data_IF_301624662382
#
_entry.id   IF_301624662382
#
_cell.length_a   1.000
_cell.length_b   1.000
_cell.length_c   1.000
_cell.angle_alpha   90.00
_cell.angle_beta   90.00
_cell.angle_gamma   90.00
#
_symmetry.space_group_name_H-M   'P 1'
#
loop_
_entity.id
_entity.type
_entity.pdbx_description
1 polymer ?
#
# COMPACT_ATOMS: atom_id res chain seq x y z
N UNK A 1 1.67 -14.13 -24.48
CA UNK A 1 0.77 -14.78 -23.44
C UNK A 1 -0.47 -14.17 -23.01
N UNK A 2 -1.41 -14.53 -22.79
CA UNK A 2 -2.68 -14.32 -22.26
C UNK A 2 -2.57 -14.47 -20.65
N UNK A 3 -2.29 -13.52 -20.03
CA UNK A 3 -2.52 -13.23 -18.68
C UNK A 3 -3.22 -12.53 -17.72
N UNK A 4 -3.64 -13.16 -16.70
CA UNK A 4 -4.80 -12.75 -15.46
C UNK A 4 -4.05 -11.87 -14.50
N UNK A 5 -4.37 -10.77 -14.02
CA UNK A 5 -4.36 -10.53 -12.84
C UNK A 5 -5.13 -10.43 -12.04
N UNK A 6 -5.44 -11.10 -10.69
CA UNK A 6 -5.98 -11.37 -9.60
C UNK A 6 -6.04 -9.98 -8.89
N UNK A 7 -6.66 -8.54 -8.74
CA UNK A 7 -6.46 -7.67 -8.05
C UNK A 7 -5.86 -6.34 -7.89
N UNK A 8 -6.42 -5.34 -8.27
CA UNK A 8 -6.46 -4.19 -8.96
C UNK A 8 -5.47 -3.42 -7.72
N UNK A 9 -4.89 -3.50 -6.79
CA UNK A 9 -4.17 -2.91 -5.63
C UNK A 9 -2.87 -2.49 -6.93
N UNK A 10 -1.74 -1.60 -5.95
CA UNK A 10 -0.59 -1.88 -6.12
C UNK A 10 -0.05 -2.54 -7.13
N UNK A 11 0.32 -3.59 -5.99
CA UNK A 11 1.08 -5.17 -6.32
C UNK A 11 0.54 -5.64 -7.99
N UNK A 12 -1.29 -5.91 -8.24
CA UNK A 12 -1.40 -5.85 -9.15
C UNK A 12 -1.16 -4.97 -10.61
N UNK A 13 -1.16 -3.59 -10.33
CA UNK A 13 -1.19 -2.65 -11.16
C UNK A 13 0.57 -2.70 -11.35
N UNK A 14 1.34 -3.07 -10.31
CA UNK A 14 2.89 -2.92 -10.69
C UNK A 14 3.06 -4.07 -12.27
N UNK A 15 2.51 -5.50 -11.48
CA UNK A 15 2.67 -6.54 -12.35
C UNK A 15 2.05 -6.66 -13.63
N UNK A 16 0.75 -5.71 -14.00
CA UNK A 16 0.39 -5.79 -14.93
C UNK A 16 1.00 -4.83 -15.89
N UNK A 17 1.55 -3.77 -15.35
CA UNK A 17 2.60 -2.82 -16.19
C UNK A 17 3.43 -4.22 -16.77
N UNK A 18 4.47 -4.81 -15.91
CA UNK A 18 5.78 -5.38 -16.16
C UNK A 18 5.05 -6.47 -16.97
N UNK A 19 3.75 -7.39 -17.24
CA UNK A 19 3.60 -8.31 -17.80
C UNK A 19 3.72 -8.23 -19.19
N UNK A 20 2.64 -6.53 -19.11
CA UNK A 20 2.05 -6.06 -20.17
C UNK A 20 3.72 -5.64 -21.34
N UNK A 21 4.78 -4.86 -20.47
CA UNK A 21 5.84 -4.32 -21.17
C UNK A 21 6.46 -5.67 -21.62
N UNK A 22 6.57 -6.79 -21.22
CA UNK A 22 7.42 -8.03 -21.66
C UNK A 22 6.55 -8.64 -22.63
N UNK A 23 5.38 -8.15 -23.71
CA UNK A 23 4.54 -8.55 -24.56
C UNK A 23 3.52 -9.23 -24.16
N UNK A 24 3.25 -9.50 -22.96
CA UNK A 24 2.00 -10.09 -22.38
C UNK A 24 0.66 -9.47 -22.94
N UNK A 25 -0.43 -10.05 -23.23
CA UNK A 25 -1.80 -9.86 -23.29
C UNK A 25 -2.36 -10.29 -21.83
N UNK A 26 -2.64 -8.64 -21.19
CA UNK A 26 -3.00 -9.06 -20.05
C UNK A 26 -4.38 -8.05 -19.79
N UNK A 27 -5.07 -8.88 -18.77
CA UNK A 27 -6.40 -8.73 -17.94
C UNK A 27 -6.12 -8.15 -16.49
N UNK A 28 -6.13 -7.04 -16.01
CA UNK A 28 -6.56 -7.09 -14.62
C UNK A 28 -8.69 -6.85 -14.29
N UNK A 29 -8.02 -7.86 -12.88
CA UNK A 29 -9.54 -8.27 -12.62
C UNK A 29 -9.56 -7.56 -11.51
N UNK A 30 -10.58 -7.01 -10.87
CA UNK A 30 -11.05 -6.19 -9.52
C UNK A 30 -12.05 -6.37 -9.26
N UNK A 31 -12.67 -6.56 -8.07
CA UNK A 31 -13.69 -7.03 -7.49
C UNK A 31 -14.72 -5.82 -7.00
N UNK A 32 -13.67 -4.54 -6.84
CA UNK A 32 -14.36 -3.40 -6.67
C UNK A 32 -14.75 -2.61 -7.83
N UNK A 33 -15.34 -1.82 -8.13
CA UNK A 33 -15.35 -0.95 -9.27
C UNK A 33 -14.08 0.05 -9.47
N UNK A 34 -13.62 0.44 -8.69
CA UNK A 34 -12.49 0.75 -8.75
C UNK A 34 -11.43 0.88 -8.10
N UNK A 35 -10.08 0.83 -9.33
CA UNK A 35 -8.95 0.14 -8.36
C UNK A 35 -7.91 1.12 -7.37
N UNK A 36 -7.29 0.13 -7.19
CA UNK A 36 -6.03 0.93 -6.00
C UNK A 36 -5.95 0.39 -4.47
N UNK A 37 -6.98 -0.57 -4.81
CA UNK A 37 -7.05 -1.28 -3.42
C UNK A 37 -6.84 -0.19 -1.72
N UNK A 38 -6.24 -0.62 -1.07
CA UNK A 38 -6.19 -0.07 -0.06
C UNK A 38 -5.99 1.57 -0.11
N UNK A 39 -4.89 1.56 -0.69
CA UNK A 39 -4.79 3.04 -1.06
C UNK A 39 -5.42 4.00 -1.91
N UNK A 40 -6.89 3.19 -2.26
CA UNK A 40 -7.88 4.37 -2.93
C UNK A 40 -8.58 5.44 -1.79
N UNK A 41 -8.76 6.87 -2.50
CA UNK A 41 -9.86 7.76 -1.79
C UNK A 41 -11.09 7.00 -1.80
N UNK A 42 -11.51 8.15 -1.03
CA UNK A 42 -13.03 8.22 -0.89
C UNK A 42 -13.43 9.64 -0.96
N UNK A 43 -14.39 9.33 -1.99
CA UNK A 43 -14.64 11.01 -2.41
C UNK A 43 -15.20 12.04 -1.60
N UNK A 44 -14.63 13.07 -1.74
CA UNK A 44 -15.84 14.42 -0.96
C UNK A 44 -15.51 15.49 -0.17
N UNK A 45 -13.94 15.52 -0.13
CA UNK A 45 -13.64 16.80 0.53
C UNK A 45 -12.60 17.59 -0.33
N UNK A 46 -12.85 19.22 -0.22
CA UNK A 46 -11.53 20.24 -0.37
C UNK A 46 -10.04 19.59 -0.01
N UNK A 47 -10.07 18.55 1.06
CA UNK A 47 -9.38 18.05 1.32
C UNK A 47 -8.96 16.57 0.98
N UNK A 48 -7.47 16.49 0.68
CA UNK A 48 -7.46 14.94 -0.24
C UNK A 48 -6.65 14.26 1.38
N UNK A 49 -7.27 13.49 1.79
CA UNK A 49 -7.09 12.71 2.77
C UNK A 49 -6.87 11.25 2.53
N UNK A 50 -5.82 10.72 1.77
CA UNK A 50 -6.02 9.53 1.65
C UNK A 50 -6.18 8.92 2.89
N UNK A 51 -6.43 7.04 3.27
CA UNK A 51 -6.30 6.03 4.21
C UNK A 51 -5.39 6.25 4.68
N UNK A 52 -4.63 6.42 5.36
CA UNK A 52 -3.54 5.95 6.74
C UNK A 52 -2.48 6.85 6.55
N UNK A 53 -1.34 6.51 6.82
CA UNK A 53 0.12 6.90 6.87
C UNK A 53 1.04 6.14 5.73
N UNK A 54 0.87 7.12 4.44
CA UNK A 54 1.56 6.51 3.75
C UNK A 54 2.39 7.67 3.05
N UNK A 55 4.05 7.65 3.56
CA UNK A 55 5.46 8.07 3.52
C UNK A 55 5.80 7.09 2.06
N UNK A 56 6.30 7.96 1.01
CA UNK A 56 6.71 7.28 -0.05
C UNK A 56 8.43 7.33 0.11
N UNK A 57 8.84 6.32 0.03
CA UNK A 57 10.33 6.58 0.26
C UNK A 57 11.52 6.70 -0.79
N UNK A 58 12.56 7.68 -0.94
CA UNK A 58 12.80 8.24 -2.05
C UNK A 58 13.83 7.71 -3.16
N UNK A 59 14.50 5.95 -2.38
CA UNK A 59 14.85 4.97 -3.24
C UNK A 59 14.36 3.58 -3.00
N UNK A 60 12.88 3.78 -2.76
CA UNK A 60 12.00 2.51 -2.79
C UNK A 60 11.63 1.95 -4.42
N UNK A 61 11.10 0.96 -3.88
CA UNK A 61 10.66 0.10 -5.36
C UNK A 61 9.43 1.20 -6.33
N UNK A 62 8.73 1.38 -5.32
CA UNK A 62 7.54 2.50 -5.93
C UNK A 62 8.30 3.52 -7.04
N UNK A 63 9.39 4.42 -5.71
CA UNK A 63 10.06 5.82 -6.36
C UNK A 63 11.17 4.92 -8.16
N UNK A 64 11.59 4.00 -8.24
CA UNK A 64 12.11 3.08 -9.24
C UNK A 64 11.14 3.05 -10.23
N UNK A 65 10.06 2.51 -9.84
CA UNK A 65 9.02 1.92 -11.07
C UNK A 65 8.27 3.50 -11.30
N UNK A 66 7.60 4.59 -10.69
CA UNK A 66 7.31 5.75 -11.41
C UNK A 66 8.43 6.54 -12.34
N UNK A 67 9.97 6.81 -11.81
CA UNK A 67 11.02 6.49 -12.66
C UNK A 67 10.87 6.46 -14.56
N UNK A 68 10.48 4.76 -14.35
CA UNK A 68 10.65 4.33 -15.18
C UNK A 68 9.35 4.23 -16.13
N UNK A 69 8.32 4.89 -15.46
CA UNK A 69 7.13 5.32 -16.33
C UNK A 69 7.06 6.53 -16.65
N UNK A 70 8.48 6.66 -16.43
CA UNK A 70 8.69 8.88 -16.85
C UNK A 70 7.90 9.50 -16.38
N UNK A 71 7.26 9.57 -14.69
CA UNK A 71 6.05 9.95 -14.25
C UNK A 71 6.95 10.77 -13.03
N UNK A 72 8.13 11.32 -13.19
CA UNK A 72 8.81 11.93 -12.00
C UNK A 72 7.89 13.13 -10.93
N UNK A 73 7.04 13.63 -11.62
CA UNK A 73 6.55 14.93 -11.11
C UNK A 73 5.24 14.23 -10.11
N UNK A 74 5.03 13.10 -9.75
CA UNK A 74 4.41 13.21 -8.80
C UNK A 74 4.87 12.50 -7.68
N UNK A 75 6.25 12.42 -7.86
CA UNK A 75 7.29 12.92 -6.18
C UNK A 75 6.86 14.65 -5.60
N UNK A 76 6.22 14.60 -4.68
CA UNK A 76 6.01 16.07 -4.10
C UNK A 76 7.18 16.33 -3.30
N UNK A 77 6.72 17.05 -2.25
CA UNK A 77 7.73 17.46 -1.06
C UNK A 77 8.36 16.65 -0.29
N UNK A 78 9.81 16.86 -0.22
CA UNK A 78 10.78 15.66 0.66
C UNK A 78 9.93 16.67 2.18
N UNK A 79 9.92 14.83 2.60
CA UNK A 79 8.93 15.64 4.24
C UNK A 79 10.27 15.04 5.17
N UNK A 80 10.46 16.10 6.52
CA UNK A 80 11.41 16.18 6.76
C UNK A 80 11.66 15.41 8.32
N UNK A 81 12.08 14.41 7.49
CA UNK A 81 12.49 13.47 9.35
C UNK A 81 13.55 14.11 9.93
N UNK A 82 13.90 15.21 10.01
CA UNK A 82 14.70 15.49 11.18
C UNK A 82 13.75 16.00 12.05
N UNK A 83 13.28 16.79 11.88
CA UNK A 83 11.93 17.30 12.30
C UNK A 83 11.04 16.13 13.30
N UNK A 84 11.29 14.66 13.15
CA UNK A 84 10.51 13.69 13.65
C UNK A 84 10.77 13.63 15.05
N UNK A 85 9.50 14.02 15.95
CA UNK A 85 9.69 13.88 17.79
C UNK A 85 9.58 12.34 17.90
N UNK A 86 10.59 12.02 18.78
CA UNK A 86 10.60 10.91 19.09
C UNK A 86 9.99 11.07 21.06
N UNK A 87 9.15 10.33 21.32
CA UNK A 87 8.83 10.66 22.80
C UNK A 87 8.96 9.22 23.33
N UNK A 88 9.47 8.97 24.90
CA UNK A 88 10.01 7.88 25.49
C UNK A 88 11.00 6.78 24.80
N UNK A 89 11.65 7.26 23.84
CA UNK A 89 12.35 6.34 23.12
C UNK A 89 13.35 7.53 22.26
N UNK A 90 14.34 6.69 21.71
CA UNK A 90 15.25 7.72 21.22
C UNK A 90 14.90 7.92 19.56
N UNK A 91 15.69 8.55 19.21
CA UNK A 91 15.62 8.79 17.52
C UNK A 91 15.77 7.41 16.60
N UNK A 92 16.16 7.15 16.87
CA UNK A 92 16.91 5.54 15.90
C UNK A 92 15.84 4.53 15.92
N UNK A 93 15.29 4.25 17.20
CA UNK A 93 13.94 3.75 17.35
C UNK A 93 12.88 3.80 16.85
N UNK A 94 11.95 5.82 16.95
CA UNK A 94 11.64 6.35 16.16
C UNK A 94 11.38 5.75 15.10
N UNK A 95 12.63 6.21 14.41
CA UNK A 95 12.66 5.52 12.99
C UNK A 95 12.84 4.65 12.67
N UNK A 96 12.95 3.48 13.43
CA UNK A 96 13.67 1.71 12.68
C UNK A 96 11.31 1.55 12.78
N UNK A 97 10.48 2.30 13.84
CA UNK A 97 9.01 2.47 14.25
C UNK A 97 8.37 2.48 12.71
N UNK A 98 8.78 3.86 12.33
CA UNK A 98 8.02 4.19 11.10
C UNK A 98 8.68 3.90 9.78
N UNK A 99 9.73 3.28 9.76
CA UNK A 99 10.96 2.91 8.49
C UNK A 99 10.15 1.16 8.24
N UNK A 100 9.67 0.11 9.19
CA UNK A 100 9.96 -0.69 9.68
C UNK A 100 11.21 -1.14 9.24
N UNK A 101 12.34 -0.85 9.11
CA UNK A 101 13.69 -0.96 9.30
C UNK A 101 14.47 -1.42 10.27
N UNK A 102 15.36 -2.52 10.62
CA UNK A 102 16.22 -2.18 11.52
C UNK A 102 16.97 -0.92 11.63
N UNK A 103 17.56 -0.71 13.19
CA UNK A 103 18.23 -0.21 13.94
C UNK A 103 19.85 0.04 13.04
N UNK A 104 20.41 -0.60 12.81
CA UNK A 104 21.55 -0.82 11.43
C UNK A 104 21.46 -0.32 10.55
N UNK A 105 20.86 -0.62 9.71
CA UNK A 105 20.16 -0.29 8.22
C UNK A 105 19.85 1.26 8.72
N UNK A 106 19.39 1.77 9.65
CA UNK A 106 19.33 3.32 10.09
C UNK A 106 20.56 3.87 10.49
N UNK A 107 21.23 3.17 11.43
CA UNK A 107 22.50 3.77 11.61
C UNK A 107 23.25 4.87 10.54
N UNK A 108 23.72 3.80 9.44
CA UNK A 108 24.28 4.19 8.52
C UNK A 108 23.61 4.70 7.20
N UNK A 109 22.25 4.43 7.10
CA UNK A 109 21.42 5.77 6.52
C UNK A 109 20.38 6.11 6.68
N UNK A 110 20.01 7.16 6.91
CA UNK A 110 18.47 8.25 7.33
C UNK A 110 17.91 7.99 6.17
N UNK A 111 16.96 7.40 6.25
CA UNK A 111 15.78 7.31 5.02
C UNK A 111 15.09 8.24 4.58
N UNK A 112 15.14 8.52 3.51
CA UNK A 112 14.39 10.14 2.76
C UNK A 112 12.70 9.49 2.32
N UNK A 113 12.16 10.47 2.54
CA UNK A 113 10.46 10.32 2.17
C UNK A 113 10.57 11.39 1.54
N UNK A 114 9.38 11.02 0.55
CA UNK A 114 8.52 12.16 -0.06
C UNK A 114 6.91 11.58 0.15
N UNK A 115 6.46 12.72 0.29
CA UNK A 115 4.81 12.88 -0.13
C UNK A 115 4.31 13.29 -1.46
N UNK A 116 3.54 11.80 -2.02
CA UNK A 116 3.18 12.17 -3.11
C UNK A 116 2.83 13.53 -3.39
N UNK A 117 2.99 13.33 -4.57
CA UNK A 117 2.04 15.07 -5.49
C UNK A 117 0.31 14.23 -5.52
N UNK A 118 -0.56 15.58 -5.16
CA UNK A 118 -1.88 14.69 -5.04
C UNK A 118 -2.04 13.82 -4.52
N UNK A 119 -1.52 12.97 -3.54
CA UNK A 119 -1.38 11.88 -2.90
C UNK A 119 -1.57 10.68 -3.32
N UNK A 120 -1.71 9.48 -2.46
CA UNK A 120 -1.59 8.13 -3.33
C UNK A 120 -2.60 7.94 -4.53
N UNK A 121 -3.49 8.89 -4.37
CA UNK A 121 -4.68 8.82 -5.71
C UNK A 121 -4.42 9.47 -6.60
N UNK A 122 -3.63 10.10 -6.85
CA UNK A 122 -2.73 11.06 -8.05
C UNK A 122 -1.59 9.51 -8.86
N UNK A 123 -1.01 9.12 -7.78
CA UNK A 123 0.06 7.90 -7.80
C UNK A 123 -0.56 6.39 -8.04
N UNK A 124 -1.58 5.84 -7.97
CA UNK A 124 -2.47 5.19 -8.32
C UNK A 124 -3.14 5.67 -9.81
N UNK A 125 -3.53 6.41 -10.20
CA UNK A 125 -3.82 6.94 -11.53
C UNK A 125 -2.66 7.25 -12.74
N UNK A 126 -1.70 7.59 -12.14
CA UNK A 126 -0.55 7.43 -12.99
C UNK A 126 -0.06 5.94 -13.08
N UNK A 127 -0.09 4.99 -12.29
CA UNK A 127 -0.13 3.17 -12.60
C UNK A 127 -1.40 2.84 -13.46
N UNK A 128 -2.47 2.94 -13.38
CA UNK A 128 -3.75 2.82 -14.05
C UNK A 128 -3.09 3.65 -15.67
N UNK A 129 -2.80 4.80 -15.82
CA UNK A 129 -2.54 5.79 -17.35
C UNK A 129 -1.60 4.90 -17.65
N UNK A 130 -0.39 4.51 -17.22
CA UNK A 130 0.82 3.74 -17.53
C UNK A 130 0.61 2.33 -18.18
N UNK A 131 -0.17 1.68 -17.35
CA UNK A 131 -1.27 0.37 -17.89
C UNK A 131 -1.59 0.44 -18.98
N UNK A 132 -2.29 1.23 -18.89
CA UNK A 132 -3.28 1.69 -20.42
C UNK A 132 -2.62 2.03 -21.65
N UNK A 133 -1.40 2.68 -21.46
CA UNK A 133 -0.67 2.96 -22.80
C UNK A 133 -0.16 1.48 -23.01
N UNK A 134 0.49 0.58 -22.23
CA UNK A 134 0.83 -0.39 -22.60
C UNK A 134 0.02 -1.77 -23.30
N UNK A 135 -1.15 -1.24 -22.94
CA UNK A 135 -2.09 -2.36 -23.60
C UNK A 135 -2.66 -3.46 -22.41
N UNK A 136 -2.77 -2.93 -20.85
CA UNK A 136 -3.71 -3.36 -20.02
C UNK A 136 -4.96 -3.79 -20.04
N UNK A 137 -5.75 -4.16 -20.44
CA UNK A 137 -7.32 -4.08 -20.03
C UNK A 137 -8.10 -4.31 -18.75
N UNK A 138 -8.65 -3.71 -18.03
CA UNK A 138 -9.18 -3.65 -17.10
C UNK A 138 -10.91 -4.20 -17.27
N UNK A 139 -11.01 -5.05 -15.91
CA UNK A 139 -12.35 -5.94 -15.92
C UNK A 139 -12.58 -5.00 -14.33
N UNK A 140 -13.05 -4.01 -13.72
CA UNK A 140 -13.44 -3.19 -12.08
C UNK A 140 -14.76 -3.91 -11.99
N UNK A 141 -15.07 -4.28 -10.97
CA UNK A 141 -16.59 -4.86 -10.32
C UNK A 141 -16.44 -6.42 -10.67
N UNK A 142 -15.56 -7.30 -11.66
CA UNK A 142 -15.73 -8.34 -11.32
C UNK A 142 -14.44 -9.32 -10.62
N UNK A 143 -15.34 -10.25 -10.31
CA UNK A 143 -14.87 -11.33 -9.01
C UNK A 143 -14.03 -12.57 -9.82
N UNK A 144 -12.79 -13.15 -9.42
CA UNK A 144 -12.11 -14.28 -10.13
C UNK A 144 -12.71 -14.97 -9.08
N UNK A 145 -13.40 -16.09 -9.30
CA UNK A 145 -14.46 -17.32 -8.54
C UNK A 145 -13.18 -18.73 -8.30
N UNK A 146 -12.35 -18.97 -9.40
CA UNK A 146 -11.59 -20.34 -9.57
C UNK A 146 -11.47 -20.13 -10.25
N UNK A 147 -9.78 -20.97 -10.65
CA UNK A 147 -9.07 -21.35 -10.97
C UNK A 147 -9.05 -22.71 -11.79
N UNK A 148 -9.32 -23.54 -13.14
CA UNK A 148 -8.98 -24.31 -13.85
C UNK A 148 -7.40 -24.72 -14.44
N UNK A 149 -6.68 -26.06 -13.93
CA UNK A 149 -6.03 -26.47 -14.35
C UNK A 149 -5.98 -27.75 -15.91
N UNK A 150 -4.91 -27.45 -16.33
CA UNK A 150 -4.90 -28.42 -17.29
C UNK A 150 -3.37 -29.36 -17.29
N UNK A 151 -3.28 -30.29 -17.15
CA UNK A 151 -2.35 -31.17 -17.03
C UNK A 151 -1.36 -30.63 -15.63
N UNK A 152 -1.43 -30.04 -14.94
CA UNK A 152 -0.73 -28.89 -14.01
C UNK A 152 -0.59 -27.54 -14.31
N UNK A 153 -0.82 -27.00 -15.18
CA UNK A 153 -0.56 -25.74 -15.56
C UNK A 153 -2.05 -24.87 -15.33
N UNK A 154 -2.07 -23.52 -15.37
CA UNK A 154 -3.48 -23.35 -15.04
C UNK A 154 -3.58 -23.01 -17.19
N UNK A 155 -4.86 -23.07 -17.07
CA UNK A 155 -5.89 -22.71 -18.22
C UNK A 155 -6.79 -21.94 -17.78
N UNK A 156 -7.50 -21.31 -17.36
CA UNK A 156 -8.60 -20.52 -17.31
C UNK A 156 -9.03 -20.10 -15.41
N UNK A 157 -9.07 -19.15 -15.95
CA UNK A 157 -10.13 -18.41 -14.64
C UNK A 157 -11.29 -17.79 -14.83
N UNK A 158 -12.09 -18.45 -13.78
CA UNK A 158 -13.75 -18.25 -13.94
C UNK A 158 -14.11 -16.63 -13.32
N UNK A 159 -14.53 -15.85 -14.13
CA UNK A 159 -14.30 -14.42 -13.76
C UNK A 159 -16.37 -14.05 -13.91
N UNK A 160 -16.83 -13.53 -12.64
CA UNK A 160 -17.72 -13.41 -12.59
C UNK A 160 -19.21 -14.14 -13.52
N UNK A 161 -18.75 -15.39 -13.17
CA UNK A 161 -19.71 -16.09 -14.13
C UNK A 161 -18.93 -17.28 -15.36
N UNK A 162 -18.00 -16.76 -15.85
CA UNK A 162 -17.43 -16.77 -17.67
C UNK A 162 -16.05 -17.35 -16.77
N UNK A 163 -15.76 -18.39 -17.74
CA UNK A 163 -14.44 -18.75 -17.87
C UNK A 163 -13.60 -17.88 -19.42
N UNK A 164 -12.66 -17.42 -18.54
CA UNK A 164 -11.28 -17.02 -19.47
C UNK A 164 -10.39 -17.52 -19.40
N UNK A 165 -10.01 -18.39 -20.55
CA UNK A 165 -8.49 -18.63 -21.19
C UNK A 165 -7.43 -18.02 -20.37
N UNK A 166 -6.32 -18.07 -19.82
CA UNK A 166 -5.20 -17.77 -19.48
C UNK A 166 -3.93 -18.78 -19.91
N UNK A 167 -2.70 -18.36 -19.83
CA UNK A 167 -1.10 -19.26 -20.16
C UNK A 167 -0.65 -18.71 -18.55
N UNK A 168 -0.99 -17.85 -17.88
CA UNK A 168 -0.65 -17.34 -16.68
C UNK A 168 -1.66 -16.47 -15.67
N UNK A 169 -1.24 -16.59 -14.52
CA UNK A 169 -2.16 -15.85 -13.44
C UNK A 169 -0.94 -15.04 -12.52
N UNK A 170 -1.63 -13.70 -12.27
CA UNK A 170 -0.54 -12.76 -10.89
C UNK A 170 -1.90 -13.07 -10.41
N UNK A 171 -2.00 -13.30 -8.75
CA UNK A 171 -2.55 -13.45 -7.26
C UNK A 171 -2.23 -11.90 -6.70
N UNK A 172 -2.49 -11.09 -6.90
CA UNK A 172 -2.54 -9.78 -6.30
C UNK A 172 -3.43 -9.43 -4.78
N UNK A 173 -4.16 -10.24 -4.52
CA UNK A 173 -5.10 -10.30 -3.39
C UNK A 173 -4.54 -10.51 -2.29
N UNK A 174 -5.80 -10.01 -1.03
CA UNK A 174 -4.76 -10.31 0.35
C UNK A 174 -4.86 -12.30 0.37
N UNK A 175 -3.84 -12.49 1.32
CA UNK A 175 -3.64 -14.03 1.72
C UNK A 175 -4.67 -15.08 1.94
N UNK A 176 -5.94 -14.74 2.25
CA UNK A 176 -6.63 -14.85 2.94
C UNK A 176 -7.77 -15.55 0.92
N UNK A 177 -7.62 -14.42 0.53
CA UNK A 177 -8.16 -14.55 -0.85
C UNK A 177 -7.49 -15.51 -2.11
N UNK A 178 -6.36 -15.33 -1.88
CA UNK A 178 -5.15 -15.69 -2.72
C UNK A 178 -5.51 -17.30 -2.57
N UNK A 179 -5.56 -17.90 -0.69
CA UNK A 179 -5.83 -19.32 -0.45
C UNK A 179 -6.75 -19.97 -1.50
N UNK A 180 -8.31 -19.15 -0.89
CA UNK A 180 -9.80 -19.40 -1.25
C UNK A 180 -9.20 -19.65 -3.02
N UNK A 181 -8.36 -18.73 -3.78
CA UNK A 181 -8.19 -19.07 -5.19
C UNK A 181 -7.58 -20.22 -5.72
N UNK A 182 -6.46 -20.57 -4.84
CA UNK A 182 -5.50 -21.60 -5.43
C UNK A 182 -6.41 -23.32 -4.31
N UNK A 183 -7.13 -23.14 -3.57
CA UNK A 183 -7.90 -24.22 -3.02
C UNK A 183 -8.88 -24.82 -4.43
N UNK A 184 -9.44 -23.88 -5.13
CA UNK A 184 -10.03 -24.39 -6.14
C UNK A 184 -9.63 -24.70 -7.17
N UNK A 185 -8.53 -25.12 -7.12
CA UNK A 185 -7.23 -25.50 -8.20
C UNK A 185 -6.63 -27.28 -7.45
N UNK A 186 -7.04 -27.03 -6.50
CA UNK A 186 -6.29 -28.35 -4.94
C UNK A 186 -4.69 -27.99 -4.98
N UNK A 187 -4.14 -26.83 -5.53
CA UNK A 187 -3.12 -26.10 -5.20
C UNK A 187 -2.97 -26.38 -3.33
N UNK A 188 -1.88 -25.88 -2.94
CA UNK A 188 -1.23 -25.97 -1.41
C UNK A 188 -1.57 -24.32 -0.90
N UNK A 189 -2.42 -24.47 -0.05
CA UNK A 189 -2.08 -22.84 0.42
C UNK A 189 -2.02 -22.27 1.93
N UNK A 190 -1.47 -23.24 2.53
CA UNK A 190 -0.81 -23.66 3.39
C UNK A 190 -0.16 -22.17 4.34
N UNK A 191 0.88 -21.90 3.66
CA UNK A 191 1.72 -20.64 3.50
C UNK A 191 0.67 -19.58 3.86
N UNK A 192 -0.07 -19.63 2.70
CA UNK A 192 -1.06 -18.12 2.85
C UNK A 192 -1.97 -17.92 4.11
N UNK A 193 -2.89 -19.44 4.31
CA UNK A 193 -3.25 -19.39 5.91
C UNK A 193 -2.58 -19.41 7.06
N UNK A 194 -1.05 -19.14 7.11
CA UNK A 194 -0.06 -18.78 8.34
C UNK A 194 -0.27 -17.25 8.03
N UNK A 195 -0.20 -16.47 7.05
CA UNK A 195 -0.59 -14.99 7.16
C UNK A 195 -1.61 -14.79 8.31
N UNK A 196 -0.92 -14.02 9.55
CA UNK A 196 -1.71 -13.23 10.61
C UNK A 196 -1.26 -12.01 9.90
N UNK A 197 -2.68 -11.15 9.97
CA UNK A 197 -2.96 -9.65 9.68
C UNK A 197 -2.77 -9.14 10.61
N UNK A 198 -1.69 -7.44 11.12
CA UNK A 198 -1.64 -6.75 11.77
C UNK A 198 -2.59 -5.84 11.84
N UNK A 199 -3.37 -5.57 12.53
CA UNK A 199 -4.56 -4.42 12.14
C UNK A 199 -4.22 -3.27 13.66
N UNK A 200 -4.56 -2.25 13.46
CA UNK A 200 -4.52 -0.95 13.74
C UNK A 200 -5.52 -0.16 13.96
N UNK A 201 -5.60 0.18 14.78
CA UNK A 201 -6.66 2.08 14.72
C UNK A 201 -6.00 3.02 13.96
N UNK A 202 -6.73 3.82 13.24
CA UNK A 202 -6.23 4.83 12.84
C UNK A 202 -7.14 5.92 12.88
N UNK A 203 -6.42 7.69 12.83
CA UNK A 203 -7.33 8.83 12.33
C UNK A 203 -6.56 9.79 11.81
N UNK A 204 -7.29 9.85 10.73
CA UNK A 204 -7.02 10.87 9.37
C UNK A 204 -7.61 12.21 9.79
N UNK A 205 -6.98 13.12 9.67
CA UNK A 205 -7.50 14.78 9.82
C UNK A 205 -6.92 15.49 8.94
N UNK A 206 -8.25 16.83 8.75
CA UNK A 206 -7.24 17.82 8.25
C UNK A 206 -7.92 18.88 9.44
N UNK A 207 -6.59 19.53 9.75
CA UNK A 207 -6.60 20.68 10.57
C UNK A 207 -6.52 22.30 9.54
N UNK A 208 -7.34 23.27 10.62
CA UNK A 208 -7.29 24.82 9.95
C UNK A 208 -6.11 24.96 11.43
N UNK A 209 -4.97 24.99 10.78
CA UNK A 209 -4.26 24.88 11.93
C UNK A 209 -2.88 24.16 12.16
N UNK A 210 -1.50 24.19 12.55
CA UNK A 210 -0.33 23.60 12.89
C UNK A 210 -0.04 23.15 14.48
N UNK A 211 -0.95 22.68 15.18
CA UNK A 211 -0.79 22.24 16.06
C UNK A 211 0.52 21.31 16.62
N UNK A 212 0.96 20.33 15.58
CA UNK A 212 2.09 19.77 15.73
C UNK A 212 3.20 20.41 15.61
N UNK A 213 3.34 21.74 15.02
CA UNK A 213 5.30 22.48 14.77
C UNK A 213 5.18 22.56 16.07
N UNK A 214 6.73 21.95 16.03
CA UNK A 214 7.67 22.58 14.95
C UNK A 214 7.75 20.74 14.35
N UNK A 215 7.04 20.11 14.70
CA UNK A 215 7.68 18.75 14.45
C UNK A 215 6.69 18.21 13.14
N UNK A 216 7.31 17.53 12.32
CA UNK A 216 6.82 16.77 10.82
C UNK A 216 6.23 15.42 11.18
N UNK A 217 6.38 14.91 12.40
CA UNK A 217 5.69 14.05 13.21
C UNK A 217 5.98 13.53 14.55
N UNK A 218 5.26 12.33 15.13
CA UNK A 218 5.79 12.32 16.39
C UNK A 218 5.73 10.60 16.85
N UNK A 219 6.26 10.24 17.61
CA UNK A 219 6.12 8.76 17.89
C UNK A 219 6.08 8.34 19.40
N UNK A 220 5.24 8.33 20.10
CA UNK A 220 5.27 8.02 21.80
C UNK A 220 5.42 6.18 21.77
N UNK A 221 6.26 6.21 22.44
CA UNK A 221 6.57 4.34 22.71
C UNK A 221 5.41 3.83 23.71
N UNK A 222 5.36 4.32 24.61
CA UNK A 222 4.59 4.27 25.81
C UNK A 222 3.10 3.41 25.36
N UNK A 223 2.80 4.64 24.61
CA UNK A 223 1.00 4.34 23.69
C UNK A 223 1.19 3.56 22.34
N UNK A 224 2.16 3.31 21.82
CA UNK A 224 2.57 3.29 20.76
C UNK A 224 1.94 3.85 19.38
N UNK A 225 1.83 5.14 19.22
CA UNK A 225 0.96 5.67 18.67
C UNK A 225 1.75 6.85 18.08
N UNK A 226 1.77 6.63 16.32
CA UNK A 226 2.54 7.32 15.63
C UNK A 226 1.40 8.12 15.30
N UNK A 227 2.07 9.54 14.82
CA UNK A 227 1.37 10.57 13.71
C UNK A 227 2.48 11.38 13.10
N UNK A 228 1.72 11.71 11.96
CA UNK A 228 2.55 12.55 11.05
C UNK A 228 2.03 13.19 10.13
N UNK A 229 2.48 14.13 10.06
CA UNK A 229 1.92 15.43 8.76
C UNK A 229 2.26 15.60 7.61
N UNK A 230 1.32 15.37 7.24
CA UNK A 230 1.55 14.89 5.19
C UNK A 230 0.78 15.96 4.53
N UNK A 231 0.78 17.27 5.25
CA UNK A 231 0.78 18.32 4.33
C UNK A 231 1.54 19.05 3.27
N UNK A 232 0.57 19.15 2.14
CA UNK A 232 1.29 19.55 1.02
C UNK A 232 0.14 20.52 0.27
N UNK A 233 0.97 21.25 -0.61
CA UNK A 233 0.00 22.40 -1.37
C UNK A 233 -1.21 21.90 -1.94
N UNK A 234 -1.28 20.48 -2.49
CA UNK A 234 -1.86 20.05 -3.91
C UNK A 234 -2.95 19.01 -2.80
N UNK A 235 -3.34 19.17 -1.50
CA UNK A 235 -3.90 18.29 -0.81
C UNK A 235 -4.75 19.25 0.35
N UNK A 236 -4.69 20.40 0.13
CA UNK A 236 -5.60 21.45 0.90
C UNK A 236 -6.34 21.76 0.30
N UNK A 237 -7.48 22.54 0.70
CA UNK A 237 -8.50 23.24 -0.09
C UNK A 237 -7.63 24.31 -1.20
N UNK A 238 -8.09 24.61 -2.34
CA UNK A 238 -7.57 25.77 -3.27
C UNK A 238 -7.72 27.29 -2.58
N UNK A 239 -6.32 27.63 -2.65
CA UNK A 239 -6.49 29.50 -2.05
C UNK A 239 -5.95 29.04 -0.55
N UNK A 240 -5.93 27.60 0.34
CA UNK A 240 -5.52 27.81 1.21
C UNK A 240 -3.69 27.83 1.64
N UNK A 241 -3.33 28.52 2.74
CA UNK A 241 -1.75 28.39 3.09
C UNK A 241 -1.69 26.86 3.70
N UNK A 242 -0.52 26.62 3.16
CA UNK A 242 -0.28 25.15 3.70
C UNK A 242 0.59 26.00 5.02
N UNK A 243 1.25 26.80 5.36
CA UNK A 243 1.78 26.90 6.34
C UNK A 243 0.09 27.34 7.66
N UNK A 244 -0.43 26.90 6.92
CA UNK A 244 -1.80 27.41 8.55
C UNK A 244 -2.68 26.38 8.24
N UNK A 245 -2.13 24.98 7.95
CA UNK A 245 -2.96 23.56 7.61
C UNK A 245 -2.12 22.69 7.81
N UNK A 246 -2.69 21.62 8.68
CA UNK A 246 -2.39 20.28 8.63
C UNK A 246 -2.85 19.18 8.02
N UNK A 247 -2.40 18.17 7.33
CA UNK A 247 -3.14 17.05 7.25
C UNK A 247 -2.26 15.93 8.39
N UNK A 248 -3.14 15.74 9.03
CA UNK A 248 -2.98 14.76 9.83
C UNK A 248 -2.96 13.27 9.76
N UNK A 249 -2.03 12.42 10.02
CA UNK A 249 -2.60 10.56 9.59
C UNK A 249 -1.58 10.41 11.23
N UNK A 250 -2.38 9.68 12.17
CA UNK A 250 -2.07 8.92 12.98
C UNK A 250 -2.41 7.32 13.24
N UNK A 251 -1.71 6.44 13.60
CA UNK A 251 -2.03 5.08 13.74
C UNK A 251 -1.51 4.60 15.44
N UNK A 252 -2.27 3.84 16.17
CA UNK A 252 -1.76 3.02 16.82
C UNK A 252 -1.32 1.77 16.55
N UNK A 253 -0.07 1.26 16.69
CA UNK A 253 0.94 0.29 16.47
C UNK A 253 0.65 -0.77 17.22
N UNK A 254 0.03 -0.66 18.03
CA UNK A 254 0.09 -1.47 19.77
C UNK A 254 -1.46 -2.29 19.54
N UNK A 255 -2.41 -1.93 18.49
CA UNK A 255 -3.72 -2.61 17.97
C UNK A 255 -4.72 -1.84 17.08
N UNK A 256 -5.49 -2.62 17.81
CA UNK A 256 -7.31 -2.02 16.65
C UNK A 256 -8.29 -1.51 18.26
N UNK A 257 -9.40 -1.11 17.94
CA UNK A 257 -10.24 -1.13 18.45
C UNK A 257 -10.61 0.10 19.13
N UNK A 258 -11.84 0.57 19.86
CA UNK A 258 -11.96 1.95 20.29
C UNK A 258 -10.69 2.40 21.17
N UNK A 259 -10.16 1.30 22.36
CA UNK A 259 -8.99 1.33 22.99
C UNK A 259 -8.30 2.42 22.56
N UNK A 260 -7.25 1.61 21.11
CA UNK A 260 -6.87 2.10 20.58
C UNK A 260 -6.51 3.33 19.84
N UNK A 261 -7.75 3.62 19.61
CA UNK A 261 -8.33 5.16 18.82
C UNK A 261 -8.21 5.85 19.92
N UNK A 262 -9.07 5.69 20.97
CA UNK A 262 -8.99 6.40 22.39
C UNK A 262 -7.46 7.33 22.80
N UNK A 263 -6.52 6.07 22.83
CA UNK A 263 -4.93 6.59 22.81
C UNK A 263 -3.81 7.51 21.62
N UNK A 264 -5.11 7.15 20.55
CA UNK A 264 -4.61 8.62 19.43
C UNK A 264 -4.87 9.29 19.97
N UNK A 265 -6.14 9.61 20.40
CA UNK A 265 -6.82 11.25 20.67
C UNK A 265 -5.93 11.46 21.95
N UNK A 266 -5.69 10.82 23.15
CA UNK A 266 -4.86 11.19 24.07
C UNK A 266 -3.74 11.94 23.80
N UNK A 267 -3.11 11.32 23.07
CA UNK A 267 -1.42 11.63 22.50
C UNK A 267 -2.25 12.90 21.77
N UNK A 268 -2.73 13.15 21.23
CA UNK A 268 -2.91 14.41 20.23
C UNK A 268 -3.68 15.41 21.31
N UNK A 269 -4.23 15.14 21.88
CA UNK A 269 -4.38 15.89 23.15
C UNK A 269 -3.50 16.84 23.87
N UNK A 270 -2.72 15.73 24.55
CA UNK A 270 -0.90 16.06 25.23
C UNK A 270 -0.51 16.99 24.50
N UNK A 271 -0.34 16.39 23.20
CA UNK A 271 0.85 17.26 22.17
C UNK A 271 0.47 18.45 21.07
N UNK A 272 -0.74 17.82 21.05
CA UNK A 272 -0.94 19.00 19.63
C UNK A 272 -2.19 19.80 20.21
N UNK A 273 -2.15 20.83 21.18
CA UNK A 273 -2.89 22.04 22.05
C UNK A 273 -3.95 22.50 21.11
N UNK A 274 -5.22 22.44 21.28
CA UNK A 274 -6.37 22.92 20.27
C UNK A 274 -6.62 22.40 18.97
N UNK A 275 -6.58 20.90 18.96
CA UNK A 275 -6.58 20.25 17.61
C UNK A 275 -7.78 20.14 17.33
N UNK A 276 -8.54 19.95 18.09
CA UNK A 276 -10.05 19.37 17.81
C UNK A 276 -10.93 20.22 17.36
N UNK A 277 -10.58 21.63 18.18
CA UNK A 277 -10.99 23.40 17.66
C UNK A 277 -10.41 23.47 15.74
N UNK A 278 -9.69 22.97 15.78
CA UNK A 278 -9.08 23.15 14.13
C UNK A 278 -9.65 22.37 13.21
N UNK A 279 -10.28 21.11 13.57
CA UNK A 279 -10.80 19.96 12.48
C UNK A 279 -11.73 20.35 11.78
N UNK A 280 -11.26 20.41 10.94
CA UNK A 280 -12.45 20.60 9.53
C UNK A 280 -12.57 19.26 9.10
N UNK A 281 -12.21 18.36 9.00
CA UNK A 281 -12.56 16.82 8.61
C UNK A 281 -11.47 15.99 9.12
N UNK A 282 -12.36 14.79 9.59
CA UNK A 282 -11.81 13.70 10.69
C UNK A 282 -12.18 12.10 10.14
N UNK A 283 -11.48 11.64 9.79
CA UNK A 283 -12.20 9.55 9.19
C UNK A 283 -11.23 9.04 10.79
N UNK A 284 -12.22 8.31 11.45
CA UNK A 284 -11.87 7.71 12.39
C UNK A 284 -11.80 6.01 12.25
N UNK A 285 -10.88 5.17 12.33
CA UNK A 285 -10.97 3.74 11.68
C UNK A 285 -10.67 3.19 12.97
N UNK A 286 -11.45 2.20 13.38
CA UNK A 286 -11.17 1.17 14.45
C UNK A 286 -10.26 -0.07 14.16
N UNK A 287 -10.30 -0.75 13.22
CA UNK A 287 -9.59 -1.60 12.50
C UNK A 287 -9.08 -1.37 10.94
N UNK A 288 -8.10 -1.17 10.78
CA UNK A 288 -7.43 -1.76 9.70
C UNK A 288 -6.19 -2.20 9.14
N UNK A 289 -6.11 -2.64 8.24
CA UNK A 289 -5.52 -3.78 8.06
C UNK A 289 -3.32 -2.80 7.64
N UNK A 290 -2.05 -3.09 8.60
CA UNK A 290 -1.24 -1.65 8.56
C UNK A 290 -0.76 -3.33 7.59
N UNK A 291 -0.23 -4.14 7.96
CA UNK A 291 0.38 -5.23 7.35
C UNK A 291 -0.53 -6.29 7.00
N UNK A 292 -0.04 -7.27 5.79
CA UNK A 292 -0.97 -8.10 5.72
C UNK A 292 -0.68 -9.84 6.29
N UNK A 293 1.01 -9.62 6.72
CA UNK A 293 1.40 -10.58 7.88
C UNK A 293 2.82 -10.16 8.39
N UNK A 294 3.09 -11.22 9.81
CA UNK A 294 4.44 -10.68 9.88
C UNK A 294 6.07 -10.84 8.50
N UNK A 295 6.72 -10.77 9.25
CA UNK A 295 8.25 -10.97 8.18
C UNK A 295 8.09 -11.71 7.90
N UNK A 296 8.43 -12.95 8.90
CA UNK A 296 8.47 -14.53 8.56
C UNK A 296 7.38 -15.12 8.34
N UNK A 297 6.27 -14.63 8.13
CA UNK A 297 5.15 -15.51 7.65
C UNK A 297 5.12 -15.25 6.54
N UNK A 298 6.09 -14.17 5.19
CA UNK A 298 6.29 -14.24 4.04
C UNK A 298 6.16 -15.47 2.90
N UNK A 299 5.17 -15.31 1.93
CA UNK A 299 5.27 -16.60 1.18
C UNK A 299 6.33 -16.01 -0.25
N UNK A 300 6.63 -17.20 -0.71
CA UNK A 300 7.45 -16.95 -2.09
C UNK A 300 6.74 -16.67 -3.04
N UNK A 301 7.41 -15.67 -3.84
CA UNK A 301 6.26 -15.58 -5.08
C UNK A 301 6.29 -16.64 -6.05
N UNK A 302 7.15 -17.50 -5.77
CA UNK A 302 7.31 -18.26 -6.79
C UNK A 302 6.33 -19.89 -6.13
N UNK A 303 5.99 -19.90 -5.58
CA UNK A 303 5.17 -20.74 -4.32
C UNK A 303 4.43 -22.00 -5.55
N UNK A 304 3.53 -21.50 -6.65
CA UNK A 304 3.31 -22.27 -7.62
C UNK A 304 3.06 -21.92 -9.41
N UNK A 305 4.97 -21.32 -9.43
CA UNK A 305 5.13 -20.81 -10.49
C UNK A 305 5.18 -21.98 -11.69
N UNK A 306 5.15 -23.18 -11.27
CA UNK A 306 5.00 -24.49 -11.91
C UNK A 306 3.52 -24.97 -12.40
N UNK A 307 2.83 -24.56 -12.04
CA UNK A 307 1.22 -24.06 -12.23
C UNK A 307 1.01 -22.84 -13.36
N UNK A 308 1.89 -22.05 -13.34
CA UNK A 308 1.89 -20.82 -14.21
C UNK A 308 1.55 -19.69 -13.11
N UNK A 309 1.40 -20.01 -12.14
CA UNK A 309 0.74 -18.97 -11.09
C UNK A 309 1.57 -18.01 -10.12
N UNK A 310 1.86 -16.76 -10.21
CA UNK A 310 2.69 -16.09 -9.53
C UNK A 310 2.10 -14.65 -8.39
N UNK A 311 2.77 -15.20 -6.75
CA UNK A 311 1.93 -14.20 -5.73
C UNK A 311 2.45 -12.94 -5.67
N UNK A 312 1.92 -11.52 -4.96
CA UNK A 312 2.36 -10.63 -5.64
C UNK A 312 1.47 -9.73 -4.11
N UNK A 313 2.12 -8.82 -3.49
CA UNK A 313 1.65 -8.17 -2.43
C UNK A 313 2.54 -7.66 -1.02
N UNK A 314 2.34 -7.47 -0.32
CA UNK A 314 3.08 -7.20 0.65
C UNK A 314 3.37 -8.05 1.76
N UNK A 315 2.73 -9.11 1.65
CA UNK A 315 2.59 -10.12 2.29
C UNK A 315 3.99 -11.35 1.41
N UNK A 316 4.44 -11.65 0.15
CA UNK A 316 5.48 -11.86 -0.59
C UNK A 316 6.68 -11.34 0.08
N UNK A 317 7.70 -12.64 0.07
CA UNK A 317 8.87 -12.18 0.42
C UNK A 317 9.86 -11.04 -0.73
N UNK A 318 10.31 -10.08 0.30
CA UNK A 318 10.60 -8.81 -0.84
C UNK A 318 12.30 -8.71 0.39
N UNK A 319 13.07 -7.57 -0.01
CA UNK A 319 13.75 -6.74 0.74
C UNK A 319 13.02 -5.24 1.17
N UNK A 320 12.32 -5.08 0.81
CA UNK A 320 11.28 -3.86 0.87
C UNK A 320 10.15 -4.27 1.65
N UNK A 321 9.29 -3.24 2.37
CA UNK A 321 8.14 -3.17 3.10
C UNK A 321 6.51 -2.36 2.34
N UNK A 322 5.99 -2.63 3.23
CA UNK A 322 4.35 -1.97 2.67
C UNK A 322 4.37 -1.61 1.39
N UNK A 323 3.90 -0.75 0.48
CA UNK A 323 3.99 -0.33 -0.77
C UNK A 323 4.64 -0.53 -1.50
N UNK A 324 6.36 -0.72 -0.82
CA UNK A 324 7.80 -1.00 -2.27
C UNK A 324 7.84 -1.93 -2.14
N UNK A 325 7.21 -3.18 -0.88
CA UNK A 325 7.10 -4.81 -1.55
C UNK A 325 5.96 -5.18 -2.49
N UNK A 326 4.90 -4.37 -1.99
CA UNK A 326 3.80 -4.74 -3.07
C UNK A 326 3.95 -4.63 -4.86
N UNK A 327 4.96 -3.14 -5.09
CA UNK A 327 5.27 -3.18 -6.24
C UNK A 327 6.55 -4.25 -6.45
N UNK A 328 7.24 -4.28 -5.84
CA UNK A 328 8.85 -5.59 -6.00
C UNK A 328 8.29 -6.34 -6.00
N UNK A 329 7.14 -7.42 -5.16
CA UNK A 329 7.00 -8.71 -5.69
C UNK A 329 6.09 -8.89 -6.98
N UNK A 330 4.84 -8.07 -7.43
CA UNK A 330 4.37 -7.76 -8.26
C UNK A 330 4.82 -7.98 -9.56
N UNK A 331 6.03 -6.54 -10.05
CA UNK A 331 7.54 -7.06 -10.84
C UNK A 331 8.10 -8.29 -10.79
N UNK A 332 8.06 -8.87 -9.58
CA UNK A 332 8.87 -10.14 -9.66
C UNK A 332 8.26 -11.52 -9.87
N UNK A 333 6.80 -11.20 -9.73
CA UNK A 333 5.82 -12.63 -10.41
C UNK A 333 5.82 -12.21 -11.69
N UNK A 334 5.53 -10.98 -12.07
CA UNK A 334 5.56 -10.90 -13.29
C UNK A 334 6.81 -11.52 -14.58
N UNK A 335 7.76 -11.32 -13.99
CA UNK A 335 9.52 -11.57 -14.57
C UNK A 335 9.14 -13.34 -14.54
N UNK A 336 9.09 -14.04 -13.30
CA UNK A 336 9.32 -15.40 -13.02
C UNK A 336 8.14 -16.06 -14.36
N UNK A 337 7.05 -15.67 -14.18
CA UNK A 337 6.33 -16.02 -15.40
C UNK A 337 6.49 -16.01 -16.57
N UNK A 338 7.45 -14.71 -16.78
CA UNK A 338 8.01 -14.63 -18.09
C UNK A 338 9.33 -15.57 -18.19
N UNK A 339 10.14 -15.90 -16.98
CA UNK A 339 11.01 -16.56 -17.80
C UNK A 339 11.15 -18.21 -17.65
N UNK A 340 9.97 -18.74 -17.08
CA UNK A 340 9.55 -20.16 -16.88
C UNK A 340 9.06 -20.86 -18.12
N UNK A 341 9.83 -20.55 -19.51
CA UNK A 341 8.96 -21.05 -20.81
C UNK A 341 10.22 -21.57 -21.21
#
# INVERSE_FOLDING_TARGET
MRSIVVGGGVAGLAASVQLAADGHEVMLVEQRDILGGRVRMRENSKWLLDPGLHLLRRKGAMNQLLRKLRAPRVLGQSWDVHSFNPIGCDKKRALEVLTTMSTDNIANNIPQFVIPRGGWSSLVGRMIAAANQVGVTFDPGSTAESFNLNSGKISSVRISGKEIECDAVVLATPPILSAKLLETAGLDATPLHECTEHRVAALDIALEGRPMRPYSGMFDEESGVIAVDMTSPDRIPEGADPDSCTILHAVNLSGEGPDALTKIKEMLDSRCSGWRNMTSVRRSTESVMLHPCSHEQRVDTALHVESGIGLAGAHVISDYHLSDAAVDTGRAAAKILTKNR
#
